data_IF_973360853398
#
_entry.id   IF_973360853398
#
_cell.length_a   1.000
_cell.length_b   1.000
_cell.length_c   1.000
_cell.angle_alpha   90.00
_cell.angle_beta   90.00
_cell.angle_gamma   90.00
#
_symmetry.space_group_name_H-M   'P 1'
#
loop_
_entity.id
_entity.type
_entity.pdbx_description
1 polymer ?
#
# COMPACT_ATOMS: atom_id res chain seq x y z
N UNK A 1 8.07 -26.52 17.43
CA UNK A 1 7.17 -25.26 17.46
C UNK A 1 7.92 -24.14 15.81
N UNK A 2 6.93 -24.29 15.41
CA UNK A 2 6.92 -23.31 14.03
C UNK A 2 7.66 -22.18 13.97
N UNK A 3 8.64 -21.70 13.53
CA UNK A 3 9.39 -19.95 13.67
C UNK A 3 8.06 -19.25 13.06
N UNK A 4 7.10 -18.52 13.28
CA UNK A 4 6.45 -17.50 13.17
C UNK A 4 6.77 -16.57 11.80
N UNK A 5 8.76 -16.65 11.99
CA UNK A 5 8.77 -15.57 11.62
C UNK A 5 9.32 -15.54 9.66
N UNK A 6 8.96 -16.58 9.16
CA UNK A 6 9.25 -16.69 7.54
C UNK A 6 8.51 -15.48 6.63
N UNK A 7 7.63 -14.36 7.30
CA UNK A 7 6.97 -13.59 6.98
C UNK A 7 7.34 -12.11 7.18
N UNK A 8 7.69 -12.22 8.54
CA UNK A 8 7.77 -10.55 9.14
C UNK A 8 9.04 -9.89 8.64
N UNK A 9 8.33 -8.20 8.84
CA UNK A 9 9.20 -7.39 7.98
C UNK A 9 8.93 -6.13 8.75
N UNK A 10 10.38 -5.20 8.82
CA UNK A 10 10.07 -3.70 9.15
C UNK A 10 9.25 -2.67 8.09
N UNK A 11 8.36 -2.74 8.25
CA UNK A 11 7.73 -1.37 7.66
C UNK A 11 7.94 0.06 8.74
N UNK A 12 8.52 0.55 8.17
CA UNK A 12 8.80 2.00 8.37
C UNK A 12 8.29 2.95 7.85
N UNK A 13 8.28 4.36 7.97
CA UNK A 13 7.89 5.38 7.15
C UNK A 13 8.95 5.83 5.78
N UNK A 14 10.33 5.24 6.23
CA UNK A 14 11.20 5.37 4.97
C UNK A 14 10.82 4.35 3.98
N UNK A 15 10.41 3.14 4.17
CA UNK A 15 10.03 1.45 3.14
C UNK A 15 8.97 2.37 2.51
N UNK A 16 7.75 2.65 3.10
CA UNK A 16 6.64 3.54 2.92
C UNK A 16 6.97 4.04 1.70
N UNK A 17 7.55 5.39 2.23
CA UNK A 17 7.70 6.63 1.46
C UNK A 17 8.36 5.72 0.05
N UNK A 18 9.37 4.99 0.16
CA UNK A 18 10.35 4.31 -1.15
C UNK A 18 9.56 3.63 -1.90
N UNK A 19 8.53 2.96 -1.50
CA UNK A 19 7.70 2.23 -1.94
C UNK A 19 6.31 3.17 -3.26
N UNK A 20 5.93 3.92 -2.50
CA UNK A 20 5.27 5.17 -2.58
C UNK A 20 6.28 5.76 -4.08
N UNK A 21 7.60 6.34 -3.96
CA UNK A 21 8.04 7.04 -4.56
C UNK A 21 8.09 6.42 -6.13
N UNK A 22 8.50 5.15 -5.82
CA UNK A 22 8.65 3.96 -7.27
C UNK A 22 7.36 4.18 -8.02
N UNK A 23 6.29 4.05 -7.60
CA UNK A 23 5.11 4.08 -7.98
C UNK A 23 4.65 5.22 -8.70
N UNK A 24 4.94 6.20 -8.14
CA UNK A 24 4.82 7.96 -8.73
C UNK A 24 5.70 7.81 -9.68
N UNK A 25 6.87 7.30 -9.55
CA UNK A 25 7.82 7.55 -11.29
C UNK A 25 7.45 6.32 -11.90
N UNK A 26 6.58 5.42 -12.03
CA UNK A 26 6.25 4.75 -12.90
C UNK A 26 6.67 3.21 -12.80
N UNK A 27 7.86 2.91 -12.19
CA UNK A 27 8.43 1.69 -11.59
C UNK A 27 7.87 0.70 -11.07
N UNK A 28 6.68 0.98 -10.42
CA UNK A 28 6.15 -0.21 -9.57
C UNK A 28 4.47 0.14 -9.59
N UNK A 29 3.97 -0.38 -8.61
CA UNK A 29 2.41 0.32 -8.49
C UNK A 29 2.35 0.21 -7.12
N UNK A 30 1.42 1.03 -6.50
CA UNK A 30 0.92 0.92 -4.83
C UNK A 30 -0.69 1.46 -5.13
N UNK A 31 -0.79 0.10 -4.05
CA UNK A 31 -2.50 0.17 -3.78
C UNK A 31 -2.76 -0.50 -2.44
N UNK A 32 -3.69 0.22 -1.98
CA UNK A 32 -4.02 0.41 -0.23
C UNK A 32 -5.60 0.04 -0.01
N UNK A 33 -6.39 -1.28 0.33
CA UNK A 33 -7.49 -1.46 0.50
C UNK A 33 -8.26 -1.12 2.07
N UNK A 34 -9.48 -0.85 1.75
CA UNK A 34 -10.59 -1.47 2.90
C UNK A 34 -10.88 -2.16 2.98
N UNK A 35 -10.70 -3.71 3.38
CA UNK A 35 -11.31 -4.71 3.20
C UNK A 35 -12.10 -5.05 1.71
N UNK A 36 -11.23 -4.52 0.85
CA UNK A 36 -12.01 -4.92 -0.50
C UNK A 36 -12.83 -4.15 -1.02
N UNK A 37 -13.49 -3.22 -0.35
CA UNK A 37 -14.88 -2.25 -0.36
C UNK A 37 -14.49 -1.44 -1.50
N UNK A 38 -13.17 -0.67 -1.00
CA UNK A 38 -12.64 0.74 -1.56
C UNK A 38 -11.43 0.61 -1.38
N UNK A 39 -11.15 1.14 -2.73
CA UNK A 39 -9.46 1.08 -2.66
C UNK A 39 -8.89 2.90 -3.62
N UNK A 40 -7.66 3.07 -3.08
CA UNK A 40 -6.89 3.78 -3.61
C UNK A 40 -5.97 3.20 -4.22
N UNK A 41 -5.29 3.54 -5.54
CA UNK A 41 -3.95 3.41 -6.48
C UNK A 41 -3.50 3.65 -6.81
N UNK A 42 -2.15 3.91 -7.24
CA UNK A 42 -0.90 4.69 -7.92
C UNK A 42 -0.26 3.97 -8.76
N UNK A 43 -0.14 4.50 -10.02
CA UNK A 43 0.76 4.08 -10.99
C UNK A 43 1.58 5.52 -11.85
N UNK A 44 2.95 5.64 -11.95
CA UNK A 44 2.94 6.66 -13.02
C UNK A 44 2.12 8.17 -13.09
N UNK A 45 2.85 8.61 -11.77
CA UNK A 45 1.78 9.81 -11.66
C UNK A 45 0.45 9.45 -11.61
N UNK A 46 -0.57 8.65 -12.27
CA UNK A 46 -1.94 8.69 -11.99
C UNK A 46 -2.31 7.85 -10.73
N UNK A 47 -2.93 8.64 -9.78
CA UNK A 47 -3.73 8.22 -8.56
C UNK A 47 -5.30 7.81 -9.28
N UNK A 48 -5.50 6.95 -8.71
CA UNK A 48 -6.86 6.26 -9.01
C UNK A 48 -7.56 5.63 -7.42
N UNK A 49 -9.07 6.04 -7.19
CA UNK A 49 -9.82 5.95 -6.66
C UNK A 49 -10.96 5.22 -6.51
N UNK A 50 -11.56 3.75 -5.99
CA UNK A 50 -12.89 3.33 -6.26
C UNK A 50 -13.41 3.76 -4.85
N UNK A 51 -14.75 4.13 -4.41
CA UNK A 51 -15.08 4.65 -3.29
C UNK A 51 -16.31 3.79 -2.71
N UNK A 52 -16.86 2.17 -3.79
CA UNK A 52 -17.83 1.36 -4.02
C UNK A 52 -18.60 1.43 -4.50
N UNK A 53 -18.69 2.83 -5.73
CA UNK A 53 -19.59 2.68 -6.49
C UNK A 53 -18.83 3.23 -7.89
N UNK A 54 -18.36 4.34 -7.27
CA UNK A 54 -17.61 5.08 -8.81
C UNK A 54 -16.00 4.97 -8.86
N UNK A 55 -15.46 4.68 -9.92
CA UNK A 55 -13.97 4.71 -9.91
C UNK A 55 -13.80 6.30 -10.28
N UNK A 56 -12.77 6.75 -9.86
CA UNK A 56 -11.98 8.63 -10.46
C UNK A 56 -10.14 8.17 -10.26
N UNK A 57 -10.09 8.78 -11.71
CA UNK A 57 -8.87 8.83 -11.39
C UNK A 57 -8.06 9.90 -12.61
N UNK A 58 -6.47 10.46 -11.91
CA UNK A 58 -6.10 11.84 -12.14
C UNK A 58 -4.88 11.85 -11.72
N UNK A 59 -3.78 12.98 -13.00
CA UNK A 59 -3.04 12.86 -12.30
C UNK A 59 -3.09 13.60 -10.90
N UNK A 60 -1.76 13.34 -9.97
CA UNK A 60 -1.29 14.23 -8.67
C UNK A 60 -0.09 14.15 -8.58
N UNK A 61 0.37 15.54 -7.84
CA UNK A 61 1.63 15.96 -7.67
C UNK A 61 2.02 14.45 -6.48
N UNK A 62 3.96 14.52 -7.08
CA UNK A 62 4.31 13.64 -5.60
C UNK A 62 4.30 13.86 -4.34
N UNK A 63 4.27 14.98 -3.73
CA UNK A 63 4.08 15.34 -2.69
C UNK A 63 2.07 14.89 -2.03
N UNK A 64 1.19 15.18 -2.89
CA UNK A 64 -0.34 14.82 -2.65
C UNK A 64 -0.14 13.42 -2.65
N UNK A 65 0.53 12.52 -3.70
CA UNK A 65 0.50 10.98 -3.55
C UNK A 65 1.15 10.22 -2.51
N UNK A 66 2.42 11.10 -1.70
CA UNK A 66 2.87 10.72 -0.37
C UNK A 66 2.24 10.79 0.75
N UNK A 67 1.23 12.07 0.56
CA UNK A 67 0.65 11.61 2.21
C UNK A 67 -0.84 11.48 1.92
N UNK A 68 -1.30 11.35 0.63
CA UNK A 68 -2.81 10.05 0.59
C UNK A 68 -1.87 9.00 0.82
N UNK A 69 -1.30 8.27 0.51
CA UNK A 69 -0.74 7.07 0.53
C UNK A 69 -0.28 6.57 1.87
N UNK A 70 0.48 7.83 2.85
CA UNK A 70 1.20 7.49 3.79
C UNK A 70 -0.31 7.21 4.98
N UNK A 71 -1.23 8.29 4.79
CA UNK A 71 -2.53 8.44 6.05
C UNK A 71 -3.19 7.22 5.61
N UNK A 72 -3.17 6.63 4.08
CA UNK A 72 -4.12 5.25 3.94
C UNK A 72 -3.61 4.12 4.81
N UNK A 73 -2.57 4.25 4.57
CA UNK A 73 -1.63 3.17 5.01
C UNK A 73 -1.55 2.80 6.64
N UNK A 74 -1.07 3.70 7.44
CA UNK A 74 -1.77 4.31 8.40
C UNK A 74 -3.12 3.49 9.04
N UNK A 75 -3.72 3.86 8.25
CA UNK A 75 -5.16 3.62 8.81
C UNK A 75 -5.71 2.56 8.47
N UNK A 76 -5.52 1.58 7.60
CA UNK A 76 -6.20 0.67 6.84
C UNK A 76 -4.66 -0.60 7.21
N UNK A 77 -3.93 -0.10 7.74
CA UNK A 77 -2.81 -1.23 7.94
C UNK A 77 -2.13 -2.13 6.93
N UNK A 78 -2.15 -1.65 5.63
CA UNK A 78 -2.30 -2.59 4.10
C UNK A 78 -1.59 -2.13 3.57
N UNK A 79 -0.90 -2.35 2.48
CA UNK A 79 -0.71 -1.27 1.13
C UNK A 79 -0.47 -2.99 0.24
N UNK A 80 -0.56 -3.15 -1.11
CA UNK A 80 0.15 -4.04 -1.89
C UNK A 80 1.08 -3.21 -2.90
N UNK A 81 1.88 -3.98 -3.48
CA UNK A 81 2.86 -2.88 -4.15
C UNK A 81 3.97 -4.76 -5.10
N UNK A 82 3.66 -4.35 -6.40
CA UNK A 82 4.03 -5.21 -7.23
C UNK A 82 4.04 -6.96 -6.97
N UNK A 83 2.63 -7.21 -6.80
CA UNK A 83 1.91 -8.63 -6.33
C UNK A 83 2.56 -8.95 -5.09
N UNK A 84 2.87 -8.14 -4.09
CA UNK A 84 3.36 -8.54 -2.72
C UNK A 84 2.32 -7.34 -1.96
N UNK A 85 1.38 -8.16 -1.01
CA UNK A 85 0.13 -8.16 0.21
C UNK A 85 1.38 -7.44 1.24
N UNK A 86 1.90 -6.10 1.84
CA UNK A 86 1.82 -5.91 3.17
C UNK A 86 0.66 -5.64 4.30
N UNK A 87 1.12 -6.64 5.07
CA UNK A 87 -0.25 -5.76 6.14
C UNK A 87 0.52 -6.23 7.62
N UNK A 88 -0.67 -5.58 8.63
CA UNK A 88 -0.15 -5.47 10.32
C UNK A 88 -0.69 -6.25 10.49
N UNK A 89 -0.39 -7.49 11.37
CA UNK A 89 -0.40 -8.38 12.20
C UNK A 89 -1.17 -7.79 14.02
N UNK A 90 -2.38 -7.81 13.91
CA UNK A 90 -2.84 -6.90 15.06
C UNK A 90 -2.33 -7.95 16.74
N UNK A 91 -2.38 -9.26 16.13
CA UNK A 91 -2.05 -10.36 17.01
C UNK A 91 -0.26 -10.16 17.67
N UNK A 92 0.05 -9.96 16.40
CA UNK A 92 1.64 -9.90 16.71
C UNK A 92 2.18 -8.73 16.93
N UNK A 93 1.69 -7.69 16.58
CA UNK A 93 1.80 -6.45 16.31
C UNK A 93 2.80 -6.35 15.58
N UNK A 94 3.03 -7.16 14.15
CA UNK A 94 4.36 -6.81 13.31
C UNK A 94 4.08 -6.89 11.71
N UNK A 95 4.71 -6.16 11.25
CA UNK A 95 4.24 -6.15 9.34
C UNK A 95 4.57 -7.62 9.17
N UNK A 96 3.75 -7.96 8.23
CA UNK A 96 4.00 -9.67 7.67
C UNK A 96 3.78 -8.93 5.83
N UNK A 97 4.22 -9.84 5.10
CA UNK A 97 4.05 -9.93 3.65
C UNK A 97 3.75 -11.19 3.26
N UNK A 98 3.03 -11.11 2.12
CA UNK A 98 3.29 -12.50 1.04
C UNK A 98 2.60 -11.84 0.05
N UNK A 99 2.85 -12.86 -1.14
CA UNK A 99 2.38 -13.17 -2.67
C UNK A 99 1.35 -13.15 -2.72
N UNK A 100 0.47 -11.91 -3.46
CA UNK A 100 -1.03 -11.76 -4.22
C UNK A 100 -1.00 -12.86 -5.50
N UNK A 101 -1.66 -14.44 -5.18
CA UNK A 101 -1.75 -15.40 -6.25
C UNK A 101 -2.76 -14.76 -7.57
#
# INVERSE_FOLDING_TARGET
MLNKSQNAIDVNPEFIEKKINRAYCGLSYIKVNDSGKKYAYLKNKVYSYFNGIKKYSGKRSERASKKIFTELIDRYKNFECDDILYYFNDNSGLWMWHEVR
#
